data_IF_990316142525
#
_entry.id   IF_990316142525
#
_cell.length_a   1.000
_cell.length_b   1.000
_cell.length_c   1.000
_cell.angle_alpha   90.00
_cell.angle_beta   90.00
_cell.angle_gamma   90.00
#
_symmetry.space_group_name_H-M   'P 1'
#
loop_
_entity.id
_entity.type
_entity.pdbx_description
1 polymer ?
#
# COMPACT_ATOMS: atom_id res chain seq x y z
N UNK A 1 44.38 -23.98 19.25
CA UNK A 1 44.41 -23.33 17.68
C UNK A 1 43.59 -24.98 16.76
N UNK A 2 42.47 -24.69 16.80
CA UNK A 2 42.14 -23.37 15.49
C UNK A 2 40.07 -23.26 15.70
N UNK A 3 40.22 -22.11 16.19
CA UNK A 3 38.92 -21.42 15.44
C UNK A 3 37.41 -21.96 15.65
N UNK A 4 36.39 -22.04 16.88
CA UNK A 4 35.25 -22.17 16.08
C UNK A 4 34.67 -20.29 15.61
N UNK A 5 34.61 -20.42 14.43
CA UNK A 5 33.79 -19.05 13.75
C UNK A 5 32.54 -19.10 13.91
N UNK A 6 31.90 -19.03 14.96
CA UNK A 6 30.61 -18.45 14.84
C UNK A 6 30.34 -17.75 14.81
N UNK A 7 29.97 -17.72 13.67
CA UNK A 7 29.72 -16.10 12.57
C UNK A 7 28.15 -15.77 13.54
N UNK A 8 28.40 -15.14 14.65
CA UNK A 8 27.09 -14.46 15.02
C UNK A 8 26.65 -13.29 14.37
N UNK A 9 26.17 -13.56 13.51
CA UNK A 9 25.19 -12.75 12.62
C UNK A 9 24.41 -11.60 13.36
N UNK A 10 24.81 -10.28 12.96
CA UNK A 10 23.89 -9.98 13.88
C UNK A 10 22.14 -9.77 14.02
N UNK A 11 21.78 -10.33 14.53
CA UNK A 11 20.20 -10.14 14.48
C UNK A 11 19.70 -9.35 14.42
N UNK A 12 19.65 -8.77 13.29
CA UNK A 12 18.29 -7.03 13.30
C UNK A 12 17.22 -7.73 14.17
N UNK A 13 17.14 -6.46 14.99
CA UNK A 13 16.05 -6.76 15.70
C UNK A 13 14.55 -6.91 14.85
N UNK A 14 14.06 -8.21 15.36
CA UNK A 14 13.20 -8.32 14.74
C UNK A 14 12.16 -7.22 13.90
N UNK A 15 12.34 -6.78 12.75
CA UNK A 15 11.34 -5.08 12.78
C UNK A 15 9.70 -6.15 12.85
N UNK A 16 9.49 -5.25 13.62
CA UNK A 16 7.44 -6.00 13.61
C UNK A 16 6.79 -5.35 12.62
N UNK A 17 6.13 -6.06 12.03
CA UNK A 17 4.93 -5.73 10.80
C UNK A 17 4.83 -4.13 10.98
N UNK A 18 3.71 -3.67 12.32
CA UNK A 18 3.43 -2.53 12.44
C UNK A 18 4.44 -1.66 12.55
N UNK A 19 5.70 -1.83 12.99
CA UNK A 19 6.79 -0.69 12.66
C UNK A 19 7.22 -0.55 11.73
N UNK A 20 7.30 -1.44 10.48
CA UNK A 20 7.32 -1.43 9.53
C UNK A 20 6.54 -0.79 8.28
N UNK A 21 5.21 -0.67 8.85
CA UNK A 21 3.98 -0.16 7.86
C UNK A 21 3.70 1.63 8.61
N UNK A 22 4.09 1.85 10.04
CA UNK A 22 4.03 3.25 9.83
C UNK A 22 5.16 3.96 9.80
N UNK A 23 6.82 2.98 9.49
CA UNK A 23 7.88 3.81 9.00
C UNK A 23 7.25 4.15 7.53
N UNK A 24 6.88 3.16 6.64
CA UNK A 24 7.07 3.78 5.07
C UNK A 24 5.68 4.83 5.02
N UNK A 25 4.35 4.55 5.98
CA UNK A 25 3.74 5.94 6.13
C UNK A 25 4.33 7.29 6.69
N UNK A 26 4.79 6.74 7.48
CA UNK A 26 5.59 8.28 7.70
C UNK A 26 6.54 8.76 6.65
N UNK A 27 7.38 8.08 5.78
CA UNK A 27 8.19 8.06 5.20
C UNK A 27 6.97 8.99 3.64
N UNK A 28 5.80 8.29 3.58
CA UNK A 28 4.98 8.86 2.05
C UNK A 28 4.62 10.33 3.00
N UNK A 29 4.32 10.72 4.24
CA UNK A 29 4.13 12.04 4.70
C UNK A 29 4.82 12.77 4.69
N UNK A 30 5.97 12.25 4.52
CA UNK A 30 7.88 13.52 4.90
C UNK A 30 7.78 13.89 2.99
N UNK A 31 7.45 13.24 2.31
CA UNK A 31 7.69 12.96 0.43
C UNK A 31 9.31 12.38 0.25
N UNK A 32 9.51 11.55 0.94
CA UNK A 32 10.36 10.48 1.12
C UNK A 32 10.35 8.81 0.28
N UNK A 33 9.37 8.75 -0.90
CA UNK A 33 9.13 7.84 -1.44
C UNK A 33 9.86 6.38 -1.30
N UNK A 34 11.06 6.61 -1.67
CA UNK A 34 12.47 5.60 -2.19
C UNK A 34 12.37 4.89 -0.27
N UNK A 35 12.47 5.95 0.52
CA UNK A 35 12.29 5.04 1.85
C UNK A 35 11.15 4.41 2.27
N UNK A 36 9.64 5.39 1.83
CA UNK A 36 8.43 4.37 1.97
C UNK A 36 8.61 3.10 1.16
N UNK A 37 8.53 2.96 -0.20
CA UNK A 37 9.17 1.50 -0.96
C UNK A 37 9.89 0.48 -0.12
N UNK A 38 10.81 0.81 0.38
CA UNK A 38 11.94 -0.01 1.27
C UNK A 38 11.39 -0.45 2.37
N UNK A 39 10.46 0.63 3.15
CA UNK A 39 9.52 -0.06 3.75
C UNK A 39 7.98 -0.85 4.06
N UNK A 40 8.13 -0.57 3.14
CA UNK A 40 6.54 -1.29 2.50
C UNK A 40 6.79 -2.61 2.28
N UNK A 41 7.47 -2.63 1.46
CA UNK A 41 8.23 -4.09 0.38
C UNK A 41 8.33 -5.20 1.25
N UNK A 42 9.13 -4.61 2.59
CA UNK A 42 9.85 -5.78 3.88
C UNK A 42 8.25 -5.93 4.31
N UNK A 43 7.64 -4.50 4.63
CA UNK A 43 6.54 -4.88 5.62
C UNK A 43 5.18 -6.34 4.50
N UNK A 44 5.29 -5.76 3.28
CA UNK A 44 4.34 -7.30 2.46
C UNK A 44 5.22 -8.15 2.63
N UNK A 45 6.23 -8.23 2.30
CA UNK A 45 7.00 -9.65 2.77
C UNK A 45 7.08 -10.36 4.21
N UNK A 46 6.98 -10.01 5.16
CA UNK A 46 6.93 -10.22 6.31
C UNK A 46 4.99 -10.54 6.43
N UNK A 47 3.83 -9.82 6.14
CA UNK A 47 2.95 -9.99 6.04
C UNK A 47 2.60 -11.06 5.44
N UNK A 48 2.73 -11.27 4.16
CA UNK A 48 2.92 -12.98 3.32
C UNK A 48 3.23 -14.24 3.91
N UNK A 49 4.44 -13.71 4.86
CA UNK A 49 5.20 -14.98 5.61
C UNK A 49 3.98 -15.33 6.84
N UNK A 50 3.29 -14.13 7.32
CA UNK A 50 2.65 -14.70 8.44
C UNK A 50 0.96 -14.63 8.08
N UNK A 51 0.72 -14.85 7.07
CA UNK A 51 -0.76 -14.97 6.38
C UNK A 51 -1.67 -14.01 7.01
N UNK A 52 -0.90 -12.74 7.21
CA UNK A 52 -1.63 -11.36 7.60
C UNK A 52 -2.42 -10.85 6.49
N UNK A 53 -3.14 -11.10 6.13
CA UNK A 53 -4.17 -10.71 4.67
C UNK A 53 -4.37 -8.62 5.09
N UNK A 54 -4.64 -8.37 6.25
CA UNK A 54 -5.11 -7.08 6.31
C UNK A 54 -3.63 -6.08 6.19
N UNK A 55 -2.42 -6.51 6.90
CA UNK A 55 -1.59 -6.36 6.95
C UNK A 55 -0.25 -6.16 5.40
N UNK A 56 -1.37 -7.74 4.88
CA UNK A 56 -0.59 -7.61 3.28
C UNK A 56 -1.29 -6.52 2.48
N UNK A 57 -2.26 -6.38 2.67
CA UNK A 57 -3.21 -5.19 1.25
C UNK A 57 -2.44 -3.60 2.30
N UNK A 58 -2.25 -3.55 3.00
CA UNK A 58 -2.20 -2.01 3.84
C UNK A 58 -0.20 -1.95 3.14
N UNK A 59 0.15 -2.87 2.70
CA UNK A 59 1.77 -2.84 2.76
C UNK A 59 1.65 -2.68 0.95
N UNK A 60 1.09 -3.23 0.32
CA UNK A 60 0.58 -3.04 -1.33
C UNK A 60 0.32 -1.71 -1.14
N UNK A 61 -0.60 -1.20 -0.16
CA UNK A 61 -1.23 0.11 -0.31
C UNK A 61 -0.19 1.25 -0.68
N UNK A 62 0.59 1.42 0.67
CA UNK A 62 1.47 2.09 0.82
C UNK A 62 2.42 2.11 -0.40
N UNK A 63 3.01 0.88 -0.77
CA UNK A 63 3.64 0.94 -1.79
C UNK A 63 3.55 1.18 -3.00
N UNK A 64 1.78 1.09 -3.18
CA UNK A 64 1.09 1.94 -4.50
C UNK A 64 1.66 3.31 -4.51
N UNK A 65 1.36 3.99 -3.48
CA UNK A 65 1.69 5.47 -3.45
C UNK A 65 2.39 5.84 -3.32
N UNK A 66 3.55 5.57 -2.69
CA UNK A 66 4.84 5.83 -3.23
C UNK A 66 5.26 5.19 -4.56
N UNK A 67 4.93 4.90 -5.33
CA UNK A 67 5.27 4.24 -6.79
C UNK A 67 4.53 5.60 -7.38
N UNK A 68 3.33 6.00 -7.43
CA UNK A 68 2.47 6.78 -8.05
C UNK A 68 3.43 8.43 -7.36
N UNK A 69 3.94 8.27 -6.40
CA UNK A 69 4.91 9.94 -5.89
C UNK A 69 5.93 9.78 -6.73
N UNK A 70 6.36 8.72 -7.45
CA UNK A 70 8.08 8.26 -8.07
C UNK A 70 7.74 8.49 -9.36
N UNK A 71 6.36 9.18 -10.03
CA UNK A 71 5.54 8.95 -11.27
C UNK A 71 6.13 7.31 -11.71
N UNK A 72 6.11 6.48 -11.57
CA UNK A 72 5.73 4.75 -11.92
C UNK A 72 4.30 4.65 -11.83
N UNK A 73 3.09 4.90 -12.44
CA UNK A 73 2.35 4.46 -12.70
C UNK A 73 1.37 3.06 -12.83
N UNK A 74 2.51 2.45 -13.96
CA UNK A 74 2.43 1.19 -14.13
C UNK A 74 2.52 0.34 -13.43
N UNK A 75 3.15 0.58 -12.11
CA UNK A 75 3.81 -0.35 -11.32
C UNK A 75 2.74 -0.11 -9.96
N UNK A 76 2.65 1.40 -9.74
CA UNK A 76 1.51 1.55 -8.65
C UNK A 76 0.21 0.51 -8.87
N UNK A 77 -0.12 0.57 -10.41
CA UNK A 77 -1.29 0.45 -10.58
C UNK A 77 -1.38 -1.47 -10.50
N UNK A 78 -0.32 -2.38 -10.68
CA UNK A 78 -0.33 -3.44 -10.58
C UNK A 78 -0.68 -3.75 -9.04
N UNK A 79 0.15 -3.39 -8.33
CA UNK A 79 0.95 -3.07 -6.64
C UNK A 79 -0.77 -2.69 -6.41
N UNK A 80 -1.30 -1.75 -6.27
CA UNK A 80 -2.63 -1.12 -6.06
C UNK A 80 -3.67 -2.33 -6.11
N UNK A 81 -3.84 -2.87 -7.41
CA UNK A 81 -5.34 -4.02 -7.76
C UNK A 81 -4.44 -5.34 -7.01
N UNK A 82 -3.33 -5.91 -6.68
CA UNK A 82 -3.54 -6.52 -5.24
C UNK A 82 -3.86 -6.40 -4.25
N UNK A 83 -3.64 -5.14 -3.64
CA UNK A 83 -4.57 -4.70 -2.60
C UNK A 83 -6.26 -4.49 -2.30
N UNK A 84 -6.28 -4.29 -3.81
CA UNK A 84 -7.84 -3.92 -3.84
C UNK A 84 -8.47 -5.29 -3.47
N UNK A 85 -7.79 -6.79 -4.51
CA UNK A 85 -8.30 -7.88 -4.34
C UNK A 85 -8.72 -7.93 -3.03
N UNK A 86 -7.44 -7.95 -2.15
CA UNK A 86 -7.30 -8.39 -0.50
C UNK A 86 -8.45 -7.52 0.23
N UNK A 87 -8.79 -6.06 -0.19
CA UNK A 87 -9.74 -5.86 0.70
C UNK A 87 -11.25 -6.04 0.44
N UNK A 88 -11.11 -6.30 -1.01
CA UNK A 88 -12.59 -6.99 -1.25
C UNK A 88 -12.87 -7.88 -0.76
N UNK A 89 -11.95 -9.41 -0.61
CA UNK A 89 -12.27 -10.28 -0.25
C UNK A 89 -12.14 -9.91 1.74
N UNK A 90 -11.68 -9.22 2.16
CA UNK A 90 -12.00 -8.28 3.51
C UNK A 90 -13.54 -8.11 3.88
N UNK A 91 -13.95 -7.84 2.57
CA UNK A 91 -15.32 -6.70 3.37
C UNK A 91 -14.68 -5.58 3.24
N UNK A 92 -13.76 -5.12 3.24
CA UNK A 92 -13.30 -3.68 3.77
C UNK A 92 -13.77 -2.54 2.45
N UNK A 93 -14.82 -2.08 2.70
CA UNK A 93 -15.31 -0.75 1.85
C UNK A 93 -14.60 0.41 1.71
N UNK A 94 -14.13 0.70 2.52
CA UNK A 94 -12.94 1.88 2.76
C UNK A 94 -11.09 1.68 2.11
N UNK A 95 -11.32 0.60 2.31
CA UNK A 95 -10.06 0.42 2.03
C UNK A 95 -10.13 0.05 0.15
N UNK A 96 -11.22 -0.54 -0.07
CA UNK A 96 -11.57 -0.53 -1.52
C UNK A 96 -11.80 0.84 -2.38
N UNK A 97 -12.75 1.59 -1.62
CA UNK A 97 -12.67 2.97 -2.41
C UNK A 97 -11.58 4.02 -2.45
N UNK A 98 -10.42 3.81 -1.54
CA UNK A 98 -9.32 4.78 -1.60
C UNK A 98 -8.37 3.86 -2.46
N UNK A 99 -8.39 2.70 -2.23
CA UNK A 99 -7.43 1.64 -3.81
C UNK A 99 -7.90 2.30 -4.83
N UNK A 100 -9.26 2.44 -5.18
CA UNK A 100 -9.54 2.20 -6.77
C UNK A 100 -9.31 3.77 -7.07
N UNK A 101 -9.76 4.77 -5.49
CA UNK A 101 -8.89 6.25 -6.15
C UNK A 101 -7.75 6.54 -6.42
N UNK A 102 -6.62 5.83 -6.06
CA UNK A 102 -4.97 5.66 -6.31
C UNK A 102 -5.01 5.11 -7.44
N UNK A 103 -5.96 3.61 -8.12
CA UNK A 103 -5.45 3.33 -8.97
C UNK A 103 -6.04 4.19 -10.21
N UNK A 104 -7.01 5.04 -10.11
CA UNK A 104 -7.58 5.84 -11.26
C UNK A 104 -6.43 6.93 -11.21
N UNK A 105 -5.96 7.29 -10.13
CA UNK A 105 -4.73 8.48 -10.48
C UNK A 105 -3.76 8.03 -11.10
N UNK A 106 -3.39 6.63 -10.74
CA UNK A 106 -2.20 5.66 -11.80
C UNK A 106 -3.00 5.52 -13.30
N UNK A 107 -3.75 5.80 -13.51
CA UNK A 107 -4.65 5.84 -15.18
C UNK A 107 -4.39 6.84 -15.56
N UNK A 108 -5.01 7.81 -14.81
CA UNK A 108 -4.74 9.76 -15.21
C UNK A 108 -3.22 10.14 -15.68
N UNK A 109 -1.88 9.75 -14.99
CA UNK A 109 -0.65 9.42 -15.07
C UNK A 109 0.12 8.94 -16.32
N UNK A 110 -0.50 7.98 -16.41
CA UNK A 110 -0.49 7.29 -17.94
C UNK A 110 -1.22 7.86 -19.19
N UNK A 111 -2.29 8.97 -19.04
CA UNK A 111 -2.86 9.53 -19.73
C UNK A 111 -4.05 8.37 -20.71
N UNK A 112 -4.64 7.76 -19.78
CA UNK A 112 -6.11 6.31 -20.09
C UNK A 112 -6.88 7.03 -19.12
N UNK A 113 -7.10 8.24 -19.94
CA UNK A 113 -8.77 8.67 -19.25
C UNK A 113 -10.11 7.95 -19.17
N UNK A 114 -9.72 7.04 -20.02
CA UNK A 114 -11.01 6.14 -20.22
C UNK A 114 -11.17 5.22 -18.93
N UNK A 115 -10.06 4.34 -18.78
CA UNK A 115 -9.98 3.49 -17.40
C UNK A 115 -10.03 4.14 -15.76
N UNK A 116 -9.26 5.82 -16.33
CA UNK A 116 -8.89 6.37 -14.79
C UNK A 116 -11.22 6.89 -14.48
N UNK A 117 -12.23 7.35 -15.69
CA UNK A 117 -13.22 7.47 -15.21
C UNK A 117 -14.15 6.14 -15.01
N UNK A 118 -13.71 5.00 -15.30
CA UNK A 118 -14.37 3.75 -15.42
C UNK A 118 -14.13 3.51 -13.62
N UNK A 119 -12.78 3.50 -13.46
CA UNK A 119 -12.36 3.41 -11.83
C UNK A 119 -12.89 4.39 -10.70
N UNK A 120 -12.67 6.03 -11.13
CA UNK A 120 -13.61 6.46 -10.32
C UNK A 120 -15.35 6.44 -10.35
N UNK A 121 -15.69 6.04 -11.76
CA UNK A 121 -17.16 5.44 -11.11
C UNK A 121 -17.25 4.18 -10.06
N UNK A 122 -16.22 3.61 -10.29
CA UNK A 122 -16.51 2.21 -9.26
C UNK A 122 -16.24 2.56 -7.90
N UNK A 123 -15.19 3.78 -7.41
CA UNK A 123 -15.05 4.24 -5.99
C UNK A 123 -16.13 4.97 -5.45
N UNK A 124 -16.87 5.80 -6.88
CA UNK A 124 -18.20 6.28 -6.18
C UNK A 124 -19.62 5.61 -5.71
N UNK A 125 -19.73 4.60 -6.65
CA UNK A 125 -20.52 3.73 -6.58
C UNK A 125 -20.61 2.80 -4.73
N UNK A 126 -19.05 3.05 -4.15
CA UNK A 126 -19.06 2.51 -2.42
C UNK A 126 -19.64 3.72 -1.77
N UNK A 127 -19.40 5.06 -2.19
CA UNK A 127 -19.83 5.83 -1.16
C UNK A 127 -21.41 5.89 -1.23
N UNK A 128 -22.26 5.75 -2.49
CA UNK A 128 -23.40 5.87 -2.75
C UNK A 128 -23.93 4.41 -1.76
N UNK A 129 -23.26 3.63 -1.72
CA UNK A 129 -23.77 2.11 -0.96
C UNK A 129 -24.13 2.05 0.26
N UNK A 130 -22.91 2.57 0.99
CA UNK A 130 -22.41 2.44 2.24
C UNK A 130 -23.14 3.95 3.39
N UNK A 131 -23.40 4.69 2.65
CA UNK A 131 -24.24 6.40 3.48
C UNK A 131 -22.71 6.81 4.43
N UNK A 132 -21.68 7.61 3.61
CA UNK A 132 -21.17 8.30 4.15
C UNK A 132 -20.30 8.73 5.33
N UNK A 133 -19.01 7.07 5.23
CA UNK A 133 -18.25 7.33 6.17
C UNK A 133 -16.74 7.05 5.26
N UNK A 134 -16.62 7.25 4.07
CA UNK A 134 -14.91 6.96 2.99
C UNK A 134 -14.01 7.84 3.66
N UNK A 135 -13.87 8.94 3.86
CA UNK A 135 -13.23 9.93 4.67
C UNK A 135 -12.42 9.84 6.12
N UNK A 136 -13.27 9.23 6.97
CA UNK A 136 -12.60 9.24 8.47
C UNK A 136 -11.65 7.46 9.03
N UNK A 137 -11.84 6.98 7.81
CA UNK A 137 -11.50 5.85 8.21
C UNK A 137 -9.99 5.26 8.01
N UNK A 138 -9.21 6.57 7.13
CA UNK A 138 -7.34 6.60 6.93
C UNK A 138 -6.74 7.73 7.11
N UNK A 139 -7.09 8.52 8.45
CA UNK A 139 -6.59 9.88 8.32
C UNK A 139 -4.78 9.55 8.44
N UNK A 140 -4.06 10.19 7.68
CA UNK A 140 -2.86 10.69 7.45
C UNK A 140 -1.97 9.73 6.39
N UNK A 141 -2.87 8.96 5.22
CA UNK A 141 -2.01 9.18 4.22
C UNK A 141 -2.15 9.90 2.98
N UNK A 142 -1.21 10.33 2.22
CA UNK A 142 -0.78 11.03 1.22
C UNK A 142 -1.87 10.75 0.59
N UNK A 143 -2.82 12.48 -0.34
CA UNK A 143 -3.01 12.01 -1.45
C UNK A 143 -2.14 12.20 -2.74
N UNK A 144 -1.77 11.01 -3.51
CA UNK A 144 -1.15 10.88 -4.59
C UNK A 144 -1.16 11.56 -5.88
#
# INVERSE_FOLDING_TARGET
>A
MMRDASILLPTRPQEALPDLLAQAQRSLLQNDPLRALRYAQRAEHLARRSDSRPQWARAQLLWGIGCLQLEQPEIAVLVLTGALATYRFLGDPDGEWYTLRLIARGWELMHDLEQAELTRRAAAALELSDGAKGLEAWPDLPEA
#
